data_IF_499760202243
#
_entry.id   IF_499760202243
#
_cell.length_a   1.000
_cell.length_b   1.000
_cell.length_c   1.000
_cell.angle_alpha   90.00
_cell.angle_beta   90.00
_cell.angle_gamma   90.00
#
_symmetry.space_group_name_H-M   'P 1'
#
loop_
_entity.id
_entity.type
_entity.pdbx_description
1 polymer ?
#
# COMPACT_ATOMS: atom_id res chain seq x y z
N UNK A 1 -20.32 -3.20 -13.66
CA UNK A 1 -19.81 -2.17 -12.98
C UNK A 1 -20.92 -1.32 -13.06
N UNK A 2 -22.36 -0.36 -11.78
CA UNK A 2 -22.75 -0.45 -11.66
C UNK A 2 -22.67 1.52 -11.52
N UNK A 3 -23.17 2.77 -12.29
CA UNK A 3 -22.83 3.72 -12.22
C UNK A 3 -24.11 4.73 -11.56
N UNK A 4 -23.79 5.64 -10.62
CA UNK A 4 -25.12 6.42 -10.23
C UNK A 4 -24.51 7.53 -10.48
N UNK A 5 -25.19 8.93 -11.23
CA UNK A 5 -25.15 9.67 -11.17
C UNK A 5 -25.90 10.75 -10.40
N UNK A 6 -25.38 11.12 -9.44
CA UNK A 6 -26.65 12.48 -8.27
C UNK A 6 -26.02 13.59 -8.74
N UNK A 7 -26.96 14.65 -9.15
CA UNK A 7 -27.00 15.94 -9.05
C UNK A 7 -26.77 16.31 -8.24
N UNK A 8 -25.90 17.50 -7.17
CA UNK A 8 -26.75 18.05 -6.55
C UNK A 8 -26.36 19.49 -5.93
N UNK A 9 -27.73 20.30 -6.06
CA UNK A 9 -27.62 22.03 -6.09
C UNK A 9 -27.58 21.94 -4.78
N UNK A 10 -26.46 23.52 -4.23
CA UNK A 10 -26.16 23.85 -2.99
C UNK A 10 -26.66 25.24 -3.32
N UNK A 11 -27.75 25.59 -3.09
CA UNK A 11 -27.87 27.14 -3.01
C UNK A 11 -28.57 27.71 -1.83
N UNK A 12 -27.37 27.24 -0.16
CA UNK A 12 -27.45 28.02 0.85
C UNK A 12 -26.22 29.13 0.76
N UNK A 13 -26.87 30.19 1.43
CA UNK A 13 -25.79 31.24 2.01
C UNK A 13 -25.42 30.97 3.44
N UNK A 14 -24.23 31.07 3.74
CA UNK A 14 -23.37 30.49 4.78
C UNK A 14 -24.11 30.66 6.35
N UNK A 15 -24.55 29.80 7.04
CA UNK A 15 -24.27 30.31 8.87
C UNK A 15 -23.35 29.14 8.90
N UNK A 16 -23.43 29.67 10.11
CA UNK A 16 -22.12 28.30 11.07
C UNK A 16 -22.50 26.95 11.44
N UNK A 17 -23.47 26.37 10.46
CA UNK A 17 -23.74 25.50 10.36
C UNK A 17 -23.59 24.32 9.04
N UNK A 18 -22.56 24.53 8.40
CA UNK A 18 -22.40 23.86 6.98
C UNK A 18 -21.71 22.53 6.82
N UNK A 19 -21.09 22.07 7.74
CA UNK A 19 -20.29 21.16 8.20
C UNK A 19 -21.16 20.03 8.74
N UNK A 20 -22.00 20.18 9.48
CA UNK A 20 -23.32 18.80 9.51
C UNK A 20 -24.09 18.66 8.70
N UNK A 21 -24.97 19.83 8.35
CA UNK A 21 -26.03 19.35 6.82
C UNK A 21 -25.01 18.61 5.93
N UNK A 22 -23.95 19.01 5.37
CA UNK A 22 -22.91 18.31 4.22
C UNK A 22 -22.93 17.03 4.90
N UNK A 23 -22.44 16.88 5.71
CA UNK A 23 -21.96 15.33 6.86
C UNK A 23 -23.50 14.45 6.67
N UNK A 24 -24.68 14.94 7.21
CA UNK A 24 -25.66 14.23 7.29
C UNK A 24 -25.72 14.36 5.74
N UNK A 25 -26.22 14.80 4.72
CA UNK A 25 -26.05 14.40 2.98
C UNK A 25 -25.23 13.15 2.45
N UNK A 26 -24.00 13.47 2.98
CA UNK A 26 -22.56 13.03 2.53
C UNK A 26 -22.85 11.29 3.17
N UNK A 27 -23.46 11.32 4.15
CA UNK A 27 -24.00 10.40 5.03
C UNK A 27 -25.00 9.21 4.52
N UNK A 28 -26.22 9.94 3.81
CA UNK A 28 -26.95 9.55 3.31
C UNK A 28 -27.37 8.74 1.86
N UNK A 29 -26.19 10.29 1.24
CA UNK A 29 -25.62 9.54 0.02
C UNK A 29 -24.86 8.05 -0.31
N UNK A 30 -23.51 7.62 0.57
CA UNK A 30 -23.41 6.51 1.36
C UNK A 30 -24.18 5.73 1.16
N UNK A 31 -25.15 5.53 2.12
CA UNK A 31 -26.28 4.76 2.53
C UNK A 31 -27.05 4.29 1.46
N UNK A 32 -27.37 5.11 0.26
CA UNK A 32 -28.20 5.54 -0.81
C UNK A 32 -27.79 3.90 -1.69
N UNK A 33 -26.59 4.63 -1.96
CA UNK A 33 -25.30 3.90 -3.12
C UNK A 33 -24.98 2.28 -2.37
N UNK A 34 -25.21 2.44 -0.77
CA UNK A 34 -24.98 1.20 -0.47
C UNK A 34 -26.16 -0.10 -0.62
N UNK A 35 -27.45 0.49 0.14
CA UNK A 35 -28.52 -0.25 -0.12
C UNK A 35 -28.71 -0.56 -1.58
N UNK A 36 -28.32 0.32 -2.74
CA UNK A 36 -28.52 0.10 -3.34
C UNK A 36 -27.59 -1.15 -4.69
N UNK A 37 -26.50 -1.25 -4.04
CA UNK A 37 -25.60 -2.10 -4.47
C UNK A 37 -26.23 -3.85 -4.04
N UNK A 38 -26.46 -3.64 -2.55
CA UNK A 38 -26.80 -5.54 -2.22
C UNK A 38 -25.72 -5.99 -1.89
N UNK A 39 -24.68 -5.83 -2.22
CA UNK A 39 -23.42 -7.27 -1.92
C UNK A 39 -22.50 -6.01 -0.68
N UNK A 40 -21.73 -6.83 0.01
CA UNK A 40 -20.72 -5.97 0.99
C UNK A 40 -19.67 -6.08 0.69
N UNK A 41 -19.66 -7.12 -0.35
CA UNK A 41 -18.36 -7.09 -1.02
C UNK A 41 -17.73 -5.68 -2.20
N UNK A 42 -19.04 -5.24 -2.42
CA UNK A 42 -19.06 -4.03 -3.47
C UNK A 42 -17.83 -2.79 -2.97
N UNK A 43 -17.16 -2.20 -3.86
CA UNK A 43 -16.41 -1.36 -3.32
C UNK A 43 -16.92 -0.27 -4.07
N UNK A 44 -16.71 1.36 -3.38
CA UNK A 44 -17.33 2.93 -3.73
C UNK A 44 -16.63 3.59 -4.34
N UNK A 45 -16.38 4.19 -5.34
CA UNK A 45 -15.71 5.40 -5.30
C UNK A 45 -16.72 6.71 -5.78
N UNK A 46 -16.53 8.25 -5.53
CA UNK A 46 -16.93 9.02 -5.94
C UNK A 46 -16.51 10.24 -6.36
N UNK A 47 -16.91 11.02 -7.65
CA UNK A 47 -16.04 12.07 -7.84
C UNK A 47 -17.18 13.24 -7.68
N UNK A 48 -16.82 14.45 -7.57
CA UNK A 48 -17.10 15.41 -7.27
C UNK A 48 -16.68 16.41 -8.20
N UNK A 49 -17.70 17.32 -9.06
CA UNK A 49 -16.94 18.06 -9.56
C UNK A 49 -17.91 19.44 -9.60
N UNK A 50 -17.34 20.68 -9.63
CA UNK A 50 -18.22 21.65 -9.17
C UNK A 50 -16.97 22.69 -9.86
N UNK A 51 -17.51 24.14 -10.83
CA UNK A 51 -17.17 24.93 -11.35
C UNK A 51 -16.53 25.85 -10.82
N UNK A 52 -16.09 26.10 -9.31
CA UNK A 52 -14.94 26.35 -8.77
C UNK A 52 -13.44 25.59 -8.53
N UNK A 53 -13.72 23.87 -9.06
CA UNK A 53 -12.88 23.39 -8.86
C UNK A 53 -12.39 23.56 -10.25
N UNK A 54 -10.97 23.37 -10.44
CA UNK A 54 -10.26 23.03 -11.91
C UNK A 54 -10.28 21.69 -12.32
N UNK A 55 -10.15 21.25 -11.27
CA UNK A 55 -10.01 19.33 -10.82
C UNK A 55 -11.06 18.88 -10.20
N UNK A 56 -11.42 17.59 -10.71
CA UNK A 56 -12.73 16.78 -10.02
C UNK A 56 -11.71 16.13 -8.92
N UNK A 57 -12.71 16.32 -7.55
CA UNK A 57 -11.90 15.59 -6.55
C UNK A 57 -12.47 13.94 -6.78
N UNK A 58 -11.50 13.50 -6.84
CA UNK A 58 -11.67 11.69 -6.84
C UNK A 58 -11.36 11.51 -5.26
N UNK A 59 -12.26 10.59 -4.72
CA UNK A 59 -12.71 9.35 -3.97
C UNK A 59 -12.40 8.21 -4.36
N UNK A 60 -11.26 7.41 -3.94
CA UNK A 60 -11.08 5.80 -4.11
C UNK A 60 -11.93 4.90 -3.88
N UNK A 61 -12.11 4.18 -4.88
CA UNK A 61 -12.80 2.77 -4.70
C UNK A 61 -12.28 2.08 -3.03
N UNK A 62 -13.31 2.06 -2.31
CA UNK A 62 -13.02 1.83 -1.20
C UNK A 62 -14.41 0.53 -0.24
N UNK A 63 -14.43 0.02 0.89
CA UNK A 63 -15.56 -0.47 0.79
C UNK A 63 -16.55 0.59 1.64
N UNK A 64 -17.56 0.31 1.80
CA UNK A 64 -18.75 1.11 3.17
C UNK A 64 -17.54 1.44 4.16
N UNK A 65 -17.24 0.73 5.05
CA UNK A 65 -16.51 1.28 6.60
C UNK A 65 -15.30 2.01 6.02
N UNK A 66 -14.81 2.25 5.09
CA UNK A 66 -13.57 3.30 4.83
C UNK A 66 -14.17 4.16 3.81
N UNK A 67 -15.08 4.27 3.18
CA UNK A 67 -15.46 5.56 2.79
C UNK A 67 -16.70 5.95 3.56
N UNK A 68 -16.37 6.84 5.03
CA UNK A 68 -17.23 7.81 5.43
C UNK A 68 -17.66 8.90 4.81
N UNK A 69 -18.41 9.65 5.62
CA UNK A 69 -18.67 10.89 5.35
C UNK A 69 -17.59 12.20 5.67
N UNK A 70 -17.13 11.44 7.11
CA UNK A 70 -15.66 12.22 7.36
C UNK A 70 -14.74 12.24 6.63
N UNK A 71 -14.25 11.45 5.94
CA UNK A 71 -13.36 10.69 4.98
C UNK A 71 -13.52 12.01 3.58
N UNK A 72 -14.47 12.39 3.42
CA UNK A 72 -15.32 12.62 2.05
C UNK A 72 -14.80 13.92 1.83
N UNK A 73 -15.49 14.44 3.10
CA UNK A 73 -15.82 15.88 3.61
C UNK A 73 -13.94 16.33 4.07
N UNK A 74 -13.57 15.59 4.49
CA UNK A 74 -12.01 16.14 4.87
C UNK A 74 -11.34 16.11 3.67
N UNK A 75 -11.36 15.34 2.35
CA UNK A 75 -11.29 15.89 1.02
C UNK A 75 -11.38 16.73 0.56
N UNK A 76 -13.10 16.84 0.74
CA UNK A 76 -13.35 18.19 -0.20
C UNK A 76 -12.78 19.36 0.46
N UNK A 77 -12.79 19.33 1.92
CA UNK A 77 -11.82 20.96 3.15
C UNK A 77 -10.59 20.78 2.14
N UNK A 78 -9.81 20.00 1.67
CA UNK A 78 -8.31 19.80 1.35
C UNK A 78 -8.33 20.27 0.13
N UNK A 79 -9.34 20.34 -0.07
CA UNK A 79 -9.21 20.78 -1.90
C UNK A 79 -9.68 22.26 -1.75
N UNK A 80 -10.42 22.47 -1.14
CA UNK A 80 -11.57 24.10 -1.37
C UNK A 80 -10.47 24.90 -0.84
N UNK A 81 -9.79 24.45 0.62
CA UNK A 81 -8.59 25.62 1.62
C UNK A 81 -7.03 25.27 0.54
N UNK A 82 -6.57 24.76 -0.36
CA UNK A 82 -5.79 24.90 -1.12
C UNK A 82 -5.80 25.74 -2.17
N UNK A 83 -7.04 26.50 -1.79
CA UNK A 83 -7.56 27.55 -3.65
C UNK A 83 -8.27 28.68 -2.41
N UNK A 84 -7.92 28.75 -1.64
CA UNK A 84 -8.96 29.91 -0.92
C UNK A 84 -10.12 29.79 -0.87
N UNK A 85 -11.29 28.73 -1.01
CA UNK A 85 -12.41 28.50 -1.37
C UNK A 85 -13.22 28.08 -0.20
N UNK A 86 -14.06 29.64 0.50
CA UNK A 86 -14.49 29.39 1.56
C UNK A 86 -16.01 28.60 1.65
N UNK A 87 -16.57 29.04 -0.27
CA UNK A 87 -17.86 28.40 0.29
C UNK A 87 -17.44 28.12 -1.53
N UNK A 88 -19.06 27.02 -1.87
CA UNK A 88 -19.25 26.82 -2.96
C UNK A 88 -20.57 27.66 -3.46
N UNK A 89 -20.52 28.46 -4.43
CA UNK A 89 -21.51 28.84 -5.35
C UNK A 89 -21.70 28.43 -6.57
N UNK A 90 -22.54 27.32 -6.70
CA UNK A 90 -23.95 27.03 -7.57
C UNK A 90 -23.66 25.47 -7.34
N UNK A 91 -24.06 24.40 -8.55
CA UNK A 91 -24.23 23.44 -7.84
C UNK A 91 -22.88 22.43 -8.56
N UNK A 92 -22.88 21.31 -7.51
CA UNK A 92 -22.44 20.14 -7.37
C UNK A 92 -22.49 19.22 -7.71
N UNK A 93 -21.96 18.58 -8.65
CA UNK A 93 -21.95 16.94 -9.45
C UNK A 93 -21.79 15.79 -9.01
N UNK A 94 -22.31 14.85 -8.29
CA UNK A 94 -21.39 14.13 -7.26
C UNK A 94 -21.68 12.82 -7.93
N UNK A 95 -20.67 12.04 -8.74
CA UNK A 95 -20.84 10.86 -9.43
C UNK A 95 -20.42 9.47 -8.33
N UNK A 96 -21.35 8.63 -7.91
CA UNK A 96 -21.17 7.22 -7.57
C UNK A 96 -20.69 6.27 -8.16
N UNK A 97 -19.27 5.18 -8.13
CA UNK A 97 -19.38 4.58 -8.76
C UNK A 97 -19.37 3.27 -7.80
N UNK A 98 -20.61 2.40 -8.61
CA UNK A 98 -20.16 1.01 -7.85
C UNK A 98 -20.02 -0.04 -8.44
N UNK A 99 -18.39 -0.45 -7.77
CA UNK A 99 -17.86 -1.90 -8.51
C UNK A 99 -18.20 -2.81 -7.65
N UNK A 100 -18.58 -4.00 -8.46
CA UNK A 100 -18.54 -5.21 -7.69
C UNK A 100 -17.12 -5.69 -8.43
N UNK A 101 -16.56 -6.39 -7.07
CA UNK A 101 -14.81 -7.01 -7.66
C UNK A 101 -15.41 -8.28 -8.74
N UNK A 102 -14.23 -8.82 -9.74
CA UNK A 102 -14.94 -10.25 -9.86
C UNK A 102 -14.93 -11.31 -9.07
N UNK A 103 -15.96 -11.96 -8.41
CA UNK A 103 -15.91 -12.39 -7.75
C UNK A 103 -15.64 -13.77 -8.17
N UNK A 104 -15.17 -14.74 -8.24
CA UNK A 104 -14.75 -16.38 -8.75
C UNK A 104 -13.12 -16.64 -7.92
N UNK A 105 -12.38 -17.91 -8.15
CA UNK A 105 -11.34 -18.38 -8.06
C UNK A 105 -10.49 -18.15 -9.11
N UNK A 106 -9.89 -16.84 -9.70
CA UNK A 106 -9.52 -16.55 -10.92
C UNK A 106 -8.25 -17.08 -10.21
N UNK A 107 -7.51 -18.06 -10.99
CA UNK A 107 -6.42 -18.82 -10.22
C UNK A 107 -5.67 -17.78 -8.83
N UNK A 108 -5.81 -18.25 -7.85
CA UNK A 108 -5.76 -18.13 -6.47
C UNK A 108 -3.68 -18.47 -7.19
N UNK A 109 -3.36 -17.39 -7.21
CA UNK A 109 -1.59 -18.11 -7.12
C UNK A 109 -1.58 -18.32 -5.44
N UNK A 110 -1.40 -19.73 -5.30
CA UNK A 110 -1.29 -20.29 -4.04
C UNK A 110 -0.90 -19.21 -2.56
N UNK A 111 -1.68 -18.65 -2.06
CA UNK A 111 -0.73 -18.17 -1.52
C UNK A 111 0.01 -18.70 -0.50
N UNK A 112 1.31 -19.48 -0.62
CA UNK A 112 2.32 -20.02 -0.20
C UNK A 112 2.90 -19.26 1.20
N UNK A 113 1.81 -19.56 1.71
CA UNK A 113 2.40 -19.30 3.11
C UNK A 113 3.95 -19.72 3.44
N UNK A 114 4.22 -18.93 4.35
CA UNK A 114 6.11 -18.85 3.69
C UNK A 114 6.97 -19.95 4.52
N UNK A 115 5.54 -21.01 5.19
CA UNK A 115 6.38 -21.98 5.65
C UNK A 115 6.54 -23.08 5.02
N UNK A 116 6.39 -23.51 3.68
CA UNK A 116 6.74 -24.11 2.43
C UNK A 116 7.59 -23.79 1.94
N UNK A 117 9.18 -24.82 1.50
CA UNK A 117 9.83 -24.73 0.58
C UNK A 117 9.72 -23.77 -0.77
N UNK A 118 9.94 -22.51 -0.64
CA UNK A 118 9.99 -21.91 -1.96
C UNK A 118 10.64 -23.04 -3.59
N UNK A 119 10.30 -23.64 -4.32
CA UNK A 119 10.49 -24.00 -5.51
C UNK A 119 11.50 -22.89 -6.07
N UNK A 120 12.69 -22.88 -6.61
CA UNK A 120 13.63 -21.77 -6.93
C UNK A 120 13.34 -21.36 -8.14
N UNK A 121 12.55 -22.06 -8.88
CA UNK A 121 12.18 -21.78 -10.61
C UNK A 121 10.92 -20.97 -10.95
N UNK A 122 10.21 -20.49 -10.07
CA UNK A 122 9.37 -19.26 -10.55
C UNK A 122 9.95 -18.05 -9.87
N UNK A 123 9.25 -16.99 -11.52
CA UNK A 123 9.42 -15.59 -10.78
C UNK A 123 8.42 -15.35 -10.07
N UNK A 124 8.07 -15.62 -8.73
CA UNK A 124 7.49 -15.11 -7.69
C UNK A 124 7.53 -13.55 -7.36
N UNK A 125 6.13 -13.18 -6.78
CA UNK A 125 6.00 -11.62 -6.63
C UNK A 125 5.84 -11.88 -5.07
N UNK A 126 7.10 -11.40 -4.00
CA UNK A 126 6.51 -11.42 -2.66
C UNK A 126 5.94 -9.88 -2.31
N UNK A 127 4.62 -10.28 -1.65
CA UNK A 127 4.37 -9.09 -0.90
C UNK A 127 4.43 -8.84 0.52
N UNK A 128 5.27 -8.28 1.27
CA UNK A 128 5.48 -8.06 2.10
C UNK A 128 4.76 -6.83 3.29
N UNK A 129 3.70 -6.97 4.32
CA UNK A 129 3.54 -6.22 4.91
C UNK A 129 4.52 -5.66 6.28
N UNK A 130 4.51 -4.47 6.27
CA UNK A 130 5.66 -3.94 6.82
C UNK A 130 5.11 -2.36 7.53
N UNK A 131 4.79 -2.41 8.53
CA UNK A 131 4.98 -1.46 9.46
C UNK A 131 6.03 -0.56 9.78
N UNK A 132 7.07 -0.49 9.45
CA UNK A 132 8.25 -0.12 9.79
C UNK A 132 8.55 0.05 8.36
N UNK A 133 9.85 1.62 8.59
CA UNK A 133 10.23 2.30 7.60
C UNK A 133 11.77 1.84 6.73
N UNK A 134 11.83 0.81 7.44
CA UNK A 134 13.42 0.32 7.26
C UNK A 134 12.86 -1.41 6.75
N UNK A 135 12.06 -1.64 6.03
CA UNK A 135 11.41 -3.13 5.90
C UNK A 135 12.30 -3.57 4.56
N UNK A 136 11.96 -2.64 3.76
CA UNK A 136 12.57 -3.15 2.78
C UNK A 136 14.51 -2.91 2.49
N UNK A 137 14.46 -2.25 3.19
CA UNK A 137 16.16 -2.17 3.13
C UNK A 137 16.66 -3.51 4.21
N UNK A 138 15.78 -3.81 5.18
CA UNK A 138 16.02 -4.85 6.04
C UNK A 138 15.82 -6.05 5.11
N UNK A 139 14.80 -6.01 4.59
CA UNK A 139 14.97 -7.37 3.65
C UNK A 139 15.83 -7.65 2.61
N UNK A 140 16.03 -6.79 1.67
CA UNK A 140 17.26 -6.48 1.20
C UNK A 140 18.77 -7.05 1.72
N UNK A 141 18.84 -6.33 3.06
CA UNK A 141 20.13 -6.72 3.67
C UNK A 141 20.35 -8.74 3.94
N UNK A 142 19.35 -9.09 4.26
CA UNK A 142 19.27 -10.34 4.37
C UNK A 142 19.03 -11.18 2.98
N UNK A 143 18.86 -10.73 1.94
CA UNK A 143 18.32 -11.40 0.64
C UNK A 143 20.19 -11.05 0.52
N UNK A 144 20.57 -9.95 0.67
CA UNK A 144 22.46 -10.00 -0.38
C UNK A 144 23.27 -11.33 0.70
N UNK A 145 22.82 -11.17 1.72
CA UNK A 145 23.48 -12.19 2.96
C UNK A 145 23.63 -13.72 2.57
N UNK A 146 22.43 -14.20 1.83
CA UNK A 146 21.73 -14.79 1.44
C UNK A 146 22.46 -15.72 0.31
N UNK A 147 21.98 -15.00 -0.59
CA UNK A 147 23.01 -15.00 -1.86
C UNK A 147 24.27 -14.96 -2.04
N UNK A 148 25.17 -13.89 -1.28
CA UNK A 148 26.19 -14.69 -0.90
C UNK A 148 26.77 -15.54 -0.58
N UNK A 149 26.19 -16.37 0.64
CA UNK A 149 25.69 -17.82 0.63
C UNK A 149 25.79 -18.87 -0.43
N UNK A 150 24.73 -18.71 -1.14
CA UNK A 150 24.73 -19.27 -2.31
C UNK A 150 25.72 -19.36 -3.19
N UNK A 151 26.09 -18.36 -3.66
CA UNK A 151 27.28 -18.39 -4.62
C UNK A 151 28.25 -19.21 -3.96
N UNK A 152 28.60 -18.88 -2.54
CA UNK A 152 29.82 -19.87 -1.87
C UNK A 152 29.64 -20.88 -2.08
N UNK A 153 28.49 -21.18 -2.20
CA UNK A 153 28.22 -23.44 -2.12
C UNK A 153 28.40 -23.67 -3.63
N UNK A 154 27.89 -22.80 -4.34
CA UNK A 154 28.01 -22.96 -6.19
C UNK A 154 28.99 -23.29 -6.47
N UNK A 155 30.10 -22.25 -6.05
CA UNK A 155 31.64 -22.72 -6.80
C UNK A 155 32.26 -24.28 -6.62
N UNK A 156 32.96 -24.84 -7.37
CA UNK A 156 33.38 -25.95 -7.93
C UNK A 156 34.49 -26.00 -6.77
N UNK A 157 35.05 -27.10 -6.12
CA UNK A 157 35.74 -28.17 -5.36
C UNK A 157 36.85 -28.26 -5.93
N UNK A 158 36.68 -28.69 -6.79
CA UNK A 158 37.43 -29.71 -8.10
C UNK A 158 39.08 -29.35 -8.07
N UNK A 159 39.27 -28.34 -8.43
CA UNK A 159 40.91 -27.61 -8.16
C UNK A 159 41.18 -27.09 -6.46
N UNK A 160 41.06 -26.74 -5.60
CA UNK A 160 41.25 -26.44 -4.91
C UNK A 160 42.68 -27.71 -3.48
N UNK A 161 43.11 -27.23 -3.35
CA UNK A 161 44.55 -27.64 -2.15
C UNK A 161 43.35 -27.72 -0.85
N UNK A 162 44.38 -28.70 -0.01
CA UNK A 162 44.02 -29.21 1.61
C UNK A 162 43.36 -27.41 2.01
N UNK A 163 44.62 -26.84 2.50
CA UNK A 163 44.52 -25.70 2.94
C UNK A 163 43.47 -25.10 2.49
N UNK A 164 43.39 -24.59 0.88
CA UNK A 164 41.82 -23.99 0.40
C UNK A 164 40.68 -24.45 0.81
N UNK A 165 40.57 -25.88 0.74
CA UNK A 165 39.85 -26.57 1.53
C UNK A 165 39.08 -25.69 3.04
N UNK A 166 39.86 -26.15 3.74
CA UNK A 166 39.88 -25.36 4.98
C UNK A 166 39.45 -23.72 5.29
N UNK A 167 40.00 -23.26 4.65
CA UNK A 167 39.65 -21.69 5.20
C UNK A 167 38.15 -21.66 4.27
N UNK A 168 37.85 -22.20 2.66
CA UNK A 168 36.72 -22.31 2.46
C UNK A 168 35.62 -22.49 3.71
N UNK A 169 35.93 -23.63 4.20
CA UNK A 169 34.93 -24.39 5.46
C UNK A 169 34.72 -23.32 6.12
N UNK A 170 35.54 -22.78 6.76
CA UNK A 170 35.72 -21.86 8.00
C UNK A 170 34.91 -20.22 7.36
N UNK A 171 34.99 -19.95 6.41
CA UNK A 171 34.58 -19.13 5.33
C UNK A 171 32.87 -19.59 5.27
N UNK A 172 32.49 -20.68 4.75
CA UNK A 172 31.14 -20.83 4.47
C UNK A 172 30.64 -20.94 5.69
N UNK A 173 31.13 -21.20 6.93
CA UNK A 173 30.71 -21.08 8.82
C UNK A 173 30.38 -20.11 9.47
N UNK A 174 31.67 -19.16 8.90
CA UNK A 174 31.09 -17.45 9.54
C UNK A 174 30.02 -16.60 8.44
N UNK A 175 30.19 -17.20 7.01
CA UNK A 175 28.55 -16.90 6.15
C UNK A 175 28.10 -17.45 6.62
N UNK A 176 26.98 -18.52 7.29
CA UNK A 176 26.05 -19.10 7.55
C UNK A 176 25.72 -18.17 9.03
N UNK A 177 26.58 -18.11 10.15
CA UNK A 177 26.48 -17.33 11.25
C UNK A 177 25.97 -16.29 10.74
N UNK A 178 26.85 -15.48 10.01
CA UNK A 178 26.07 -14.35 9.60
C UNK A 178 24.46 -14.06 9.08
N UNK A 179 24.32 -14.65 8.54
CA UNK A 179 22.65 -15.19 7.59
C UNK A 179 21.96 -14.98 8.84
N UNK A 180 22.50 -16.27 9.96
CA UNK A 180 21.85 -16.34 11.35
C UNK A 180 21.55 -15.77 11.49
N UNK A 181 22.54 -14.52 12.37
CA UNK A 181 22.34 -13.36 12.91
C UNK A 181 21.70 -12.48 12.38
N UNK A 182 21.63 -11.98 11.21
CA UNK A 182 20.79 -10.97 10.61
C UNK A 182 19.55 -11.34 9.90
N UNK A 183 18.89 -12.67 10.31
CA UNK A 183 17.83 -13.72 10.35
C UNK A 183 17.04 -13.08 11.72
N UNK A 184 18.11 -13.16 12.91
CA UNK A 184 17.43 -13.19 14.48
C UNK A 184 17.66 -11.62 15.45
N UNK A 185 18.05 -11.10 14.29
CA UNK A 185 18.55 -9.87 15.27
C UNK A 185 18.17 -8.47 14.53
N UNK A 186 16.68 -7.88 14.71
CA UNK A 186 16.30 -6.55 14.49
C UNK A 186 17.25 -5.45 14.41
N UNK A 187 17.76 -5.01 15.57
CA UNK A 187 19.17 -4.10 15.74
C UNK A 187 20.19 -4.17 14.78
N UNK A 188 20.81 -5.22 14.55
CA UNK A 188 21.67 -5.47 13.33
C UNK A 188 21.45 -5.18 11.60
N UNK A 189 20.04 -5.67 11.55
CA UNK A 189 19.31 -5.68 10.49
C UNK A 189 19.11 -4.32 9.81
N UNK A 190 18.60 -3.23 11.38
CA UNK A 190 18.47 -2.22 11.48
C UNK A 190 19.62 -1.66 10.94
N UNK A 191 21.04 -1.77 11.51
CA UNK A 191 22.28 -0.96 11.61
C UNK A 191 23.08 -0.88 10.08
N UNK A 192 22.51 -2.40 9.25
CA UNK A 192 22.99 -2.38 8.03
C UNK A 192 21.93 -1.68 6.76
N UNK A 193 20.67 -1.70 7.18
CA UNK A 193 19.66 -0.89 6.28
C UNK A 193 20.08 0.02 6.10
N UNK A 194 20.52 0.82 7.35
CA UNK A 194 20.68 2.09 7.25
C UNK A 194 21.69 2.72 7.05
N UNK A 195 23.03 1.98 6.78
CA UNK A 195 24.73 1.69 6.08
C UNK A 195 24.43 1.80 5.08
N UNK A 196 23.51 0.98 4.49
CA UNK A 196 22.95 0.77 3.11
C UNK A 196 22.01 1.65 2.47
N UNK A 197 21.34 2.44 2.60
CA UNK A 197 20.75 3.88 2.47
C UNK A 197 21.40 5.02 2.45
N UNK A 198 22.58 4.73 3.68
CA UNK A 198 23.22 5.87 3.31
C UNK A 198 24.62 6.09 2.13
N UNK A 199 24.63 4.78 1.80
CA UNK A 199 25.63 4.64 0.67
C UNK A 199 25.02 5.17 -0.33
N UNK A 200 23.73 4.52 -0.61
CA UNK A 200 23.19 5.03 -1.59
C UNK A 200 22.31 6.63 -1.64
N UNK A 201 22.73 7.85 -1.01
CA UNK A 201 22.48 9.18 -0.76
C UNK A 201 21.06 9.10 -0.68
N UNK A 202 20.53 8.01 -0.26
CA UNK A 202 19.00 8.43 0.88
C UNK A 202 19.63 8.96 2.17
N UNK A 203 18.73 9.96 2.78
CA UNK A 203 18.88 10.65 3.86
C UNK A 203 17.51 9.97 4.60
N UNK A 204 18.26 9.52 5.61
CA UNK A 204 17.93 8.30 6.85
C UNK A 204 17.80 9.22 8.24
N UNK A 205 17.56 10.30 8.18
CA UNK A 205 17.22 11.05 9.72
C UNK A 205 15.87 11.15 9.81
#
# INVERSE_FOLDING_TARGET
>A
MSTRVVEFGMNHAIGHNWDDELKDFMQGLIDSVHQSAGDTSTVFGFTFTHPALENAVHIPFRTRNQNTAEVMMRRLQHQTQSRGLTTFNNEMKIVATALHPPSGRGRVKDTVEAHLAIKVNHKSILKIKNTDSLCLARAIVVAIAAADLRQFKNEKLIQMSSQQREQRVQNCDTLKKRVQRLKSTESMQRKKALELLRNAGVRTD
#
